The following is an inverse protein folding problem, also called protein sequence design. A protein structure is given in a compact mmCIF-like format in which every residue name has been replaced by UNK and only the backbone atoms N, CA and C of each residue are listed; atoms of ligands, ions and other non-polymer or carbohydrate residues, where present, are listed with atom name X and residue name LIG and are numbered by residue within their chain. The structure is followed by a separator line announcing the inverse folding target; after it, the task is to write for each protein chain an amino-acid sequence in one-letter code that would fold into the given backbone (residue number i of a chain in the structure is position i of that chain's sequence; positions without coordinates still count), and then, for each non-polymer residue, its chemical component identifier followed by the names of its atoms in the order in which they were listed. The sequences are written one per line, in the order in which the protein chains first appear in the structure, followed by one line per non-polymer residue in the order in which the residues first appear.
data_IF_136967483330
#
_entry.id   IF_136967483330
#
_cell.length_a   1.000
_cell.length_b   1.000
_cell.length_c   1.000
_cell.angle_alpha   90.00
_cell.angle_beta   90.00
_cell.angle_gamma   90.00
#
_symmetry.space_group_name_H-M   'P 1'
#
loop_
_entity.id
_entity.type
_entity.pdbx_description
1 polymer ?
#
# COMPACT_ATOMS: atom_id res chain seq x y z
N UNK A 1 -8.06 23.77 -38.63
CA UNK A 1 -8.33 23.27 -37.30
C UNK A 1 -7.09 22.63 -36.83
N UNK A 2 -6.87 22.92 -35.80
CA UNK A 2 -5.00 22.47 -35.09
C UNK A 2 -5.56 21.68 -34.20
N UNK A 3 -5.87 20.32 -34.31
CA UNK A 3 -5.32 19.36 -33.16
C UNK A 3 -4.46 19.69 -32.29
N UNK A 4 -4.81 20.75 -31.12
CA UNK A 4 -3.54 20.56 -30.19
C UNK A 4 -3.69 19.84 -29.08
N UNK A 5 -2.37 19.15 -29.51
CA UNK A 5 -2.02 17.85 -29.01
C UNK A 5 -1.81 17.87 -27.53
N UNK A 6 -3.12 16.69 -26.62
CA UNK A 6 -2.97 16.88 -25.40
C UNK A 6 -1.58 16.79 -24.90
N UNK A 7 -0.42 17.52 -24.04
CA UNK A 7 -0.02 17.72 -23.00
C UNK A 7 -0.10 16.75 -22.10
N UNK A 8 -0.23 15.31 -22.29
CA UNK A 8 0.16 14.18 -21.30
C UNK A 8 1.15 14.48 -20.62
N UNK A 9 0.69 14.40 -18.76
CA UNK A 9 2.41 14.29 -18.10
C UNK A 9 2.81 12.85 -17.81
N UNK A 10 3.97 12.20 -18.33
CA UNK A 10 4.11 10.70 -17.91
C UNK A 10 4.73 10.53 -16.33
N UNK A 11 4.69 10.43 -15.78
CA UNK A 11 4.86 10.27 -14.04
C UNK A 11 4.94 8.47 -14.31
N UNK A 12 6.29 8.20 -13.59
CA UNK A 12 6.93 6.71 -13.50
C UNK A 12 6.49 6.59 -12.36
N UNK A 13 6.05 5.46 -12.04
CA UNK A 13 5.40 4.53 -11.02
C UNK A 13 6.11 3.48 -10.71
N UNK A 14 6.77 3.18 -9.97
CA UNK A 14 7.35 1.71 -9.78
C UNK A 14 6.74 0.90 -8.59
N UNK A 15 6.30 -0.21 -9.43
CA UNK A 15 5.77 -1.00 -8.40
C UNK A 15 6.69 -2.56 -7.67
N UNK A 16 6.38 -3.67 -7.03
CA UNK A 16 6.68 -4.69 -6.13
C UNK A 16 5.67 -5.57 -6.82
N UNK A 17 6.63 -6.08 -7.95
CA UNK A 17 5.83 -7.37 -7.92
C UNK A 17 5.64 -8.88 -7.33
N UNK A 18 6.66 -8.79 -6.07
CA UNK A 18 6.58 -9.73 -5.34
C UNK A 18 6.00 -9.50 -3.79
N UNK A 19 5.03 -8.44 -3.80
CA UNK A 19 4.48 -7.57 -2.83
C UNK A 19 2.86 -8.28 -3.11
N UNK A 20 2.42 -8.64 -1.86
CA UNK A 20 1.15 -9.12 -1.97
C UNK A 20 0.24 -7.72 -0.88
N UNK A 21 0.82 -6.81 -0.62
CA UNK A 21 0.08 -5.83 -0.27
C UNK A 21 0.91 -4.45 -0.72
N UNK A 22 -0.17 -3.75 -0.95
CA UNK A 22 0.77 -1.80 -1.28
C UNK A 22 0.10 -1.11 -0.16
N UNK A 23 0.90 0.32 -0.42
CA UNK A 23 0.26 1.27 0.81
C UNK A 23 0.38 1.23 1.76
N UNK A 24 1.18 0.55 2.48
CA UNK A 24 1.39 0.33 3.73
C UNK A 24 1.81 1.55 4.36
N UNK A 25 1.01 1.50 5.83
CA UNK A 25 0.95 2.64 6.46
C UNK A 25 0.96 2.77 7.81
N UNK A 26 1.77 3.18 8.55
CA UNK A 26 1.88 2.65 9.97
C UNK A 26 1.83 3.95 10.66
N UNK A 27 1.70 4.07 11.68
CA UNK A 27 1.40 5.30 13.18
C UNK A 27 1.29 4.54 14.27
N UNK A 28 1.95 5.70 14.92
CA UNK A 28 2.47 4.66 16.62
C UNK A 28 1.78 5.60 17.29
N UNK A 29 1.05 5.28 18.32
CA UNK A 29 0.00 5.58 19.48
C UNK A 29 0.63 5.30 20.65
N UNK A 30 0.29 6.31 21.82
CA UNK A 30 0.34 5.65 23.16
C UNK A 30 -1.30 6.10 23.75
N UNK A 31 -1.20 4.76 23.89
CA UNK A 31 -2.76 4.66 24.62
C UNK A 31 -2.73 4.14 26.13
N UNK A 32 -3.16 4.97 26.70
CA UNK A 32 -2.68 4.67 28.53
C UNK A 32 -1.61 4.43 28.71
N UNK A 33 -0.23 4.89 28.11
CA UNK A 33 1.06 4.61 28.25
C UNK A 33 1.39 3.27 27.28
N UNK A 34 0.55 2.61 26.49
CA UNK A 34 1.29 1.25 26.13
C UNK A 34 1.51 2.01 24.72
N UNK A 35 2.19 1.61 23.62
CA UNK A 35 2.81 2.23 22.67
C UNK A 35 1.44 0.79 21.40
N UNK A 36 0.98 1.63 20.77
CA UNK A 36 0.77 0.57 19.44
C UNK A 36 0.88 1.22 18.28
N UNK A 37 0.64 0.35 17.31
CA UNK A 37 0.90 0.41 15.81
C UNK A 37 -0.44 0.46 15.56
N UNK A 38 -1.00 1.54 14.50
CA UNK A 38 -2.13 1.69 13.85
C UNK A 38 -1.89 0.93 12.31
N UNK A 39 -2.34 0.04 11.67
CA UNK A 39 -1.93 -0.12 10.04
C UNK A 39 -2.67 -0.33 9.60
N UNK A 40 -2.24 0.40 8.36
CA UNK A 40 -3.20 0.05 6.99
C UNK A 40 -2.82 -0.25 5.88
N UNK A 41 -3.07 -0.59 4.75
CA UNK A 41 -2.59 -1.00 3.60
C UNK A 41 -3.89 -1.66 2.48
N UNK A 42 -3.10 -2.23 1.22
CA UNK A 42 -3.88 -2.74 0.43
C UNK A 42 -4.23 -3.87 0.16
N UNK A 43 -4.94 -4.77 0.15
CA UNK A 43 -4.70 -5.84 -0.08
C UNK A 43 -4.77 -5.84 -1.92
N UNK A 44 -3.85 -6.66 -2.63
CA UNK A 44 -3.43 -6.68 -3.97
C UNK A 44 -4.25 -8.16 -4.52
N UNK A 45 -5.12 -8.65 -4.10
CA UNK A 45 -6.19 -9.54 -4.58
C UNK A 45 -5.44 -11.00 -4.53
N UNK A 46 -4.73 -11.33 -4.19
CA UNK A 46 -4.47 -13.18 -4.29
C UNK A 46 -5.01 -13.94 -3.28
N UNK A 47 -6.30 -13.30 -2.50
CA UNK A 47 -6.47 -14.04 -1.63
C UNK A 47 -7.14 -13.05 -0.27
N UNK A 48 -7.99 -13.73 0.49
CA UNK A 48 -8.60 -13.02 1.43
C UNK A 48 -7.49 -13.56 2.58
N UNK A 49 -7.34 -12.06 2.93
CA UNK A 49 -5.81 -12.13 4.45
C UNK A 49 -6.66 -12.44 5.37
N UNK A 50 -5.84 -13.31 6.38
CA UNK A 50 -6.22 -14.00 7.48
C UNK A 50 -5.24 -13.69 8.92
N UNK A 51 -4.22 -13.44 8.44
CA UNK A 51 -3.08 -13.04 9.28
C UNK A 51 -1.88 -12.08 8.24
N UNK A 52 -1.26 -11.54 8.92
CA UNK A 52 0.13 -11.24 8.52
C UNK A 52 0.99 -10.93 9.33
N UNK A 53 2.31 -11.14 8.93
CA UNK A 53 3.41 -10.70 9.80
C UNK A 53 4.55 -9.62 8.98
N UNK A 54 4.58 -8.86 9.89
CA UNK A 54 5.52 -7.85 8.99
C UNK A 54 6.94 -8.18 10.00
N UNK A 55 8.04 -7.59 9.25
CA UNK A 55 8.86 -7.61 9.53
C UNK A 55 9.31 -5.87 10.13
N UNK A 56 9.73 -5.67 11.73
CA UNK A 56 9.44 -4.38 11.85
C UNK A 56 11.22 -4.09 12.39
N UNK A 57 11.10 -2.75 12.03
CA UNK A 57 12.47 -1.56 12.58
C UNK A 57 11.81 -0.73 13.47
N UNK A 58 11.98 -0.48 14.94
CA UNK A 58 11.43 0.61 15.34
C UNK A 58 12.74 1.49 15.86
N UNK A 59 12.39 2.62 15.83
CA UNK A 59 12.64 3.90 16.08
C UNK A 59 12.35 5.00 17.37
N UNK A 60 13.09 5.36 18.58
CA UNK A 60 12.93 6.57 19.32
C UNK A 60 12.46 8.01 18.52
N UNK A 61 12.77 8.60 19.85
CA UNK A 61 12.20 10.03 19.59
C UNK A 61 13.43 10.90 19.15
N UNK A 62 14.57 10.13 19.19
CA UNK A 62 16.50 10.93 18.74
C UNK A 62 16.30 10.10 17.08
N UNK A 63 15.42 9.29 16.97
CA UNK A 63 15.93 8.44 15.33
C UNK A 63 16.77 7.37 15.54
N UNK A 64 16.85 6.94 16.91
CA UNK A 64 17.82 5.47 17.15
C UNK A 64 17.33 4.30 17.12
N UNK A 65 17.64 3.54 16.37
CA UNK A 65 17.02 2.25 16.21
C UNK A 65 17.02 1.43 17.90
N UNK A 66 15.29 1.15 18.18
CA UNK A 66 15.30 1.06 19.67
C UNK A 66 15.71 -0.74 19.17
N UNK A 67 16.56 -1.67 20.13
CA UNK A 67 16.31 -2.49 20.13
C UNK A 67 15.71 -3.89 21.16
N UNK A 68 15.33 -4.94 20.56
CA UNK A 68 14.14 -5.56 20.91
C UNK A 68 15.19 -6.90 21.18
N UNK A 69 15.21 -7.25 22.48
CA UNK A 69 16.08 -8.84 22.40
C UNK A 69 17.52 -8.12 22.07
N UNK A 70 18.05 -7.38 21.96
CA UNK A 70 19.20 -6.97 21.18
C UNK A 70 19.61 -6.96 19.76
N UNK A 71 18.54 -7.16 19.21
CA UNK A 71 18.36 -7.44 17.71
C UNK A 71 17.14 -5.94 17.17
N UNK A 72 17.92 -5.35 16.46
CA UNK A 72 17.42 -3.94 15.74
C UNK A 72 16.65 -4.41 14.45
N UNK A 73 16.03 -5.08 14.31
CA UNK A 73 14.58 -5.79 13.48
C UNK A 73 13.48 -6.86 14.60
N UNK A 74 12.29 -6.89 14.75
CA UNK A 74 11.49 -8.21 14.92
C UNK A 74 10.50 -8.08 14.29
N UNK A 75 9.45 -9.18 14.75
CA UNK A 75 8.31 -9.20 13.97
C UNK A 75 6.86 -8.66 14.63
N UNK A 76 5.63 -8.02 14.01
CA UNK A 76 4.48 -8.08 14.48
C UNK A 76 3.94 -8.84 13.49
N UNK A 77 3.01 -9.03 14.45
CA UNK A 77 1.84 -10.07 13.73
C UNK A 77 0.41 -9.55 13.84
N UNK A 78 -0.20 -9.36 13.23
CA UNK A 78 -1.82 -9.20 12.80
C UNK A 78 -2.65 -10.43 12.59
N UNK A 79 -3.56 -11.24 13.36
CA UNK A 79 -4.26 -12.20 13.00
C UNK A 79 -5.52 -11.84 13.94
N UNK A 80 -6.46 -13.21 13.03
CA UNK A 80 -7.92 -13.18 13.50
C UNK A 80 -8.37 -11.83 12.59
N UNK A 81 -8.26 -11.37 11.96
CA UNK A 81 -8.47 -10.47 10.53
C UNK A 81 -9.22 -10.92 8.83
N UNK A 82 -9.56 -10.65 8.31
CA UNK A 82 -10.13 -10.66 7.19
C UNK A 82 -10.37 -9.62 6.46
N UNK A 83 -9.44 -9.41 5.31
CA UNK A 83 -9.17 -8.42 4.54
C UNK A 83 -9.25 -9.01 3.36
N UNK A 84 -10.80 -8.82 2.79
CA UNK A 84 -11.02 -9.16 1.10
C UNK A 84 -10.19 -9.01 0.26
N UNK A 85 -10.41 -9.54 -1.62
CA UNK A 85 -9.32 -9.05 -2.15
C UNK A 85 -9.49 -7.76 -2.54
N UNK A 86 -8.43 -6.93 -3.03
CA UNK A 86 -8.47 -5.43 -3.93
C UNK A 86 -8.94 -4.64 -2.50
N UNK A 87 -9.10 -4.54 -1.58
CA UNK A 87 -9.91 -3.99 0.10
C UNK A 87 -8.51 -3.22 0.20
N UNK A 88 -9.23 -1.97 1.00
CA UNK A 88 -8.12 -1.23 1.84
C UNK A 88 -8.47 -1.82 3.25
N UNK A 89 -7.15 -1.97 4.29
CA UNK A 89 -7.16 -2.46 5.43
C UNK A 89 -7.11 -1.39 6.10
N UNK A 90 -7.98 -0.77 6.92
CA UNK A 90 -7.88 0.22 7.94
C UNK A 90 -7.96 -0.16 9.51
N UNK A 91 -7.28 0.77 9.92
CA UNK A 91 -7.36 0.99 11.69
C UNK A 91 -6.72 -0.25 12.81
N UNK A 92 -5.87 -1.55 11.92
CA UNK A 92 -5.36 -2.79 12.48
C UNK A 92 -4.69 -2.37 13.62
N UNK A 93 -4.66 -2.78 14.83
CA UNK A 93 -4.12 -2.32 15.76
C UNK A 93 -3.31 -3.94 16.30
N UNK A 94 -2.11 -3.30 16.62
CA UNK A 94 -1.01 -3.70 17.62
C UNK A 94 -0.43 -2.92 18.80
N UNK A 95 0.06 -4.34 19.80
CA UNK A 95 0.49 -3.72 20.77
C UNK A 95 1.99 -3.73 20.34
N UNK A 96 3.09 -2.80 20.63
CA UNK A 96 4.37 -2.80 20.47
C UNK A 96 4.93 -3.37 21.64
N UNK A 97 6.39 -3.81 21.42
CA UNK A 97 7.36 -4.75 22.43
C UNK A 97 8.01 -3.47 23.43
N UNK A 98 8.29 -2.63 22.97
CA UNK A 98 8.82 -1.53 23.93
C UNK A 98 8.06 -0.03 23.52
N UNK A 99 8.28 0.65 24.90
CA UNK A 99 7.38 1.83 25.00
C UNK A 99 8.68 3.08 24.53
N UNK A 100 9.84 2.73 24.12
CA UNK A 100 10.52 4.03 23.57
C UNK A 100 10.38 3.90 22.12
N UNK A 101 9.86 3.11 21.37
CA UNK A 101 9.07 2.73 19.99
C UNK A 101 8.61 4.16 19.58
N UNK A 102 8.84 5.17 19.18
CA UNK A 102 7.79 6.69 18.78
C UNK A 102 7.69 6.50 17.27
N UNK A 103 8.33 5.70 16.17
CA UNK A 103 8.24 5.34 14.82
C UNK A 103 8.91 3.97 14.52
N UNK A 104 8.31 3.71 13.62
CA UNK A 104 8.11 2.07 12.70
C UNK A 104 8.57 2.02 11.57
N UNK A 105 9.23 1.47 10.89
CA UNK A 105 9.68 0.76 9.49
C UNK A 105 9.05 -0.52 9.44
N UNK A 106 7.69 -1.16 8.71
CA UNK A 106 7.04 -1.85 8.51
C UNK A 106 7.85 -2.10 7.13
N UNK A 107 7.93 -3.98 7.07
CA UNK A 107 7.91 -4.19 5.43
C UNK A 107 7.29 -5.56 5.82
N UNK A 108 6.40 -6.39 4.67
CA UNK A 108 5.95 -7.40 4.88
C UNK A 108 6.66 -8.53 4.72
N UNK A 109 6.62 -9.56 5.51
CA UNK A 109 7.32 -10.96 5.48
C UNK A 109 6.43 -12.40 5.06
N UNK A 110 5.24 -12.46 6.15
CA UNK A 110 4.15 -13.59 5.35
C UNK A 110 2.89 -12.99 5.27
N UNK A 111 2.15 -13.35 4.88
CA UNK A 111 0.44 -13.58 4.80
C UNK A 111 -0.05 -15.00 4.16
N UNK A 112 -1.06 -15.19 5.43
CA UNK A 112 -1.98 -16.58 5.52
C UNK A 112 -3.24 -16.03 4.84
N UNK A 113 -3.64 -16.69 4.04
CA UNK A 113 -5.07 -16.77 3.10
C UNK A 113 -5.56 -17.64 3.75
N UNK A 114 -7.24 -17.14 3.45
CA UNK A 114 -8.39 -17.75 3.68
C UNK A 114 -8.39 -19.47 3.31
N UNK A 115 -8.17 -19.52 2.21
CA UNK A 115 -7.93 -20.92 2.04
C UNK A 115 -6.74 -21.63 2.89
N UNK A 116 -6.25 -21.23 4.02
CA UNK A 116 -5.15 -21.63 4.00
C UNK A 116 -3.26 -21.95 3.47
N UNK A 117 -3.54 -21.06 2.37
CA UNK A 117 -1.73 -21.17 1.96
C UNK A 117 -1.21 -19.72 2.86
N UNK A 118 -0.01 -19.82 2.46
CA UNK A 118 1.20 -19.05 3.47
C UNK A 118 2.20 -18.41 2.33
N UNK A 119 2.08 -16.88 1.66
CA UNK A 119 2.85 -16.59 0.88
C UNK A 119 4.00 -16.00 2.20
N UNK A 120 5.06 -15.76 1.37
CA UNK A 120 6.46 -15.62 1.82
C UNK A 120 6.85 -14.68 0.68
N UNK A 121 7.10 -13.24 1.55
CA UNK A 121 7.52 -11.69 0.65
C UNK A 121 8.86 -12.39 0.00
N UNK A 122 9.68 -12.44 -0.92
CA UNK A 122 10.83 -12.71 -1.29
C UNK A 122 11.82 -11.71 -1.56
N UNK A 123 11.39 -10.20 -1.33
CA UNK A 123 11.89 -9.83 -1.59
C UNK A 123 11.34 -8.43 -2.66
N UNK A 124 12.13 -7.13 -2.65
CA UNK A 124 11.23 -6.32 -3.84
C UNK A 124 11.85 -6.58 -5.09
N UNK A 125 10.77 -6.81 -6.10
CA UNK A 125 11.43 -6.79 -7.50
C UNK A 125 10.39 -5.71 -8.41
N UNK A 126 11.55 -4.82 -8.34
CA UNK A 126 10.76 -3.26 -9.23
C UNK A 126 10.58 -3.84 -10.77
N UNK A 127 8.98 -2.71 -10.59
CA UNK A 127 8.88 -2.73 -11.75
C UNK A 127 8.62 -1.45 -12.00
N UNK A 128 8.93 -0.76 -13.38
CA UNK A 128 8.95 0.88 -13.68
C UNK A 128 7.39 0.50 -14.76
N UNK A 129 6.75 1.74 -14.36
CA UNK A 129 5.48 1.65 -15.35
C UNK A 129 5.72 3.32 -15.80
N UNK A 130 5.34 3.62 -16.96
CA UNK A 130 5.39 5.17 -17.13
C UNK A 130 3.82 5.41 -17.47
N UNK A 131 3.57 6.04 -16.35
CA UNK A 131 1.51 6.42 -16.65
C UNK A 131 1.47 7.47 -17.24
N UNK A 132 0.33 7.82 -18.28
CA UNK A 132 -0.18 9.04 -18.85
C UNK A 132 -1.00 9.78 -17.22
N UNK A 133 -0.75 10.90 -16.71
CA UNK A 133 -1.52 10.84 -15.26
C UNK A 133 -2.49 12.19 -15.88
N UNK A 134 -3.62 12.33 -15.93
CA UNK A 134 -4.62 13.26 -15.78
C UNK A 134 -3.83 14.57 -15.43
N UNK A 135 -3.56 15.62 -16.45
CA UNK A 135 -3.54 17.03 -16.03
C UNK A 135 -4.66 17.12 -15.73
N UNK A 136 -4.65 18.77 -14.84
CA UNK A 136 -5.89 19.41 -13.99
C UNK A 136 -6.81 19.72 -15.63
N UNK A 137 -8.18 19.32 -15.92
CA UNK A 137 -9.27 19.41 -16.68
C UNK A 137 -9.28 21.09 -16.76
N UNK A 138 -8.31 21.14 -18.53
CA UNK A 138 -8.92 22.87 -19.19
C UNK A 138 -10.01 23.03 -19.74
N UNK A 139 -10.68 22.25 -19.67
CA UNK A 139 -12.21 22.21 -20.52
C UNK A 139 -13.02 21.76 -19.88
N UNK A 140 -14.51 22.08 -19.78
CA UNK A 140 -15.32 21.79 -19.24
C UNK A 140 -16.01 20.01 -19.44
N UNK A 141 -15.32 20.26 -20.33
CA UNK A 141 -15.95 18.76 -21.01
C UNK A 141 -15.06 17.73 -20.36
N UNK A 142 -13.43 18.00 -20.03
CA UNK A 142 -12.80 17.20 -19.81
C UNK A 142 -12.98 17.64 -18.30
N UNK A 143 -13.06 18.12 -17.41
CA UNK A 143 -13.97 18.23 -16.13
C UNK A 143 -14.86 17.17 -15.95
N UNK A 144 -15.83 17.17 -16.99
CA UNK A 144 -17.04 16.21 -16.67
C UNK A 144 -16.53 15.18 -16.46
N UNK A 145 -15.95 14.31 -17.28
CA UNK A 145 -15.35 13.21 -17.31
C UNK A 145 -14.51 13.17 -16.47
N UNK A 146 -13.64 13.90 -15.64
CA UNK A 146 -12.86 13.78 -14.55
C UNK A 146 -13.81 13.54 -13.16
N UNK A 147 -14.79 14.17 -13.54
CA UNK A 147 -15.68 14.07 -12.22
C UNK A 147 -16.47 12.91 -12.72
N UNK A 148 -16.99 12.50 -13.64
CA UNK A 148 -17.67 11.12 -14.15
C UNK A 148 -17.06 10.11 -13.44
N UNK A 149 -15.70 9.90 -13.47
CA UNK A 149 -15.06 8.94 -13.40
C UNK A 149 -14.02 8.82 -11.69
N UNK A 150 -14.32 9.77 -11.54
CA UNK A 150 -14.32 9.85 -9.76
C UNK A 150 -15.26 9.38 -9.16
N UNK A 151 -16.32 9.76 -9.59
CA UNK A 151 -17.98 9.35 -9.01
C UNK A 151 -18.21 8.11 -8.75
N UNK A 152 -17.10 6.97 -9.66
CA UNK A 152 -17.30 5.64 -10.12
C UNK A 152 -16.19 4.99 -9.83
N UNK A 153 -14.97 5.62 -9.39
CA UNK A 153 -13.67 4.77 -8.80
C UNK A 153 -13.33 5.70 -7.74
N UNK A 154 -13.56 6.39 -7.19
CA UNK A 154 -13.09 7.05 -5.88
C UNK A 154 -12.30 8.63 -6.14
N UNK A 155 -12.41 9.34 -5.31
CA UNK A 155 -11.55 10.50 -5.13
C UNK A 155 -10.01 10.75 -5.29
N UNK A 156 -10.01 9.40 -5.61
CA UNK A 156 -7.76 9.61 -6.21
C UNK A 156 -7.81 8.84 -7.56
N UNK A 157 -8.17 9.44 -8.77
CA UNK A 157 -7.98 9.38 -9.87
C UNK A 157 -7.09 10.22 -10.07
N UNK A 158 -5.59 9.66 -10.68
CA UNK A 158 -5.05 10.17 -11.25
C UNK A 158 -4.47 9.95 -12.43
N UNK A 159 -4.16 8.78 -12.61
CA UNK A 159 -3.39 7.88 -14.05
C UNK A 159 -4.76 7.22 -15.10
N UNK A 160 -4.27 7.41 -16.11
CA UNK A 160 -5.10 6.78 -17.19
C UNK A 160 -4.71 5.21 -16.79
N UNK A 161 -5.41 3.95 -16.38
CA UNK A 161 -5.81 2.79 -16.63
C UNK A 161 -4.72 2.27 -17.71
N UNK A 162 -3.64 1.37 -17.05
CA UNK A 162 -2.39 0.23 -18.37
C UNK A 162 -2.68 -0.86 -17.68
N UNK A 163 -2.55 -1.36 -18.52
CA UNK A 163 -2.22 -2.96 -18.32
C UNK A 163 -0.94 -3.28 -18.81
N UNK A 164 -0.58 -4.89 -18.72
CA UNK A 164 0.40 -5.31 -19.34
C UNK A 164 0.17 -6.86 -19.23
N UNK A 165 1.18 -7.70 -19.66
CA UNK A 165 1.44 -9.16 -19.28
C UNK A 165 1.07 -9.51 -17.98
N UNK A 166 1.43 -8.71 -16.97
CA UNK A 166 1.87 -9.46 -15.13
C UNK A 166 0.19 -9.02 -14.69
N UNK A 167 -0.21 -7.76 -15.51
CA UNK A 167 -1.36 -7.48 -14.41
C UNK A 167 -1.81 -5.72 -14.93
N UNK A 168 -2.39 -5.02 -14.26
CA UNK A 168 -2.99 -3.51 -14.33
C UNK A 168 -2.75 -2.74 -13.11
N UNK A 169 -2.25 -0.79 -13.94
CA UNK A 169 -2.59 -0.07 -13.03
C UNK A 169 -3.49 0.56 -13.01
N UNK A 170 -4.87 1.22 -12.56
CA UNK A 170 -5.66 1.49 -12.25
C UNK A 170 -5.62 3.24 -11.92
N UNK A 171 -6.34 3.49 -12.38
CA UNK A 171 -6.42 5.46 -12.47
C UNK A 171 -6.01 5.59 -11.07
N UNK A 172 -5.95 5.29 -9.70
CA UNK A 172 -5.33 5.75 -8.39
C UNK A 172 -3.81 5.32 -8.04
N UNK A 173 -3.51 4.75 -9.21
CA UNK A 173 -2.18 4.13 -9.17
C UNK A 173 -1.97 2.89 -8.59
N UNK A 174 -3.11 2.19 -8.09
CA UNK A 174 -3.02 1.13 -7.89
C UNK A 174 -2.41 -0.69 -8.84
N UNK A 175 -1.79 -1.27 -7.61
CA UNK A 175 -1.13 -2.15 -9.03
C UNK A 175 -2.48 -3.84 -8.54
N UNK A 176 -2.81 -4.17 -9.78
CA UNK A 176 -3.63 -5.20 -10.05
C UNK A 176 -3.15 -6.23 -10.80
N UNK A 177 -2.54 -7.55 -9.86
CA UNK A 177 -1.97 -8.60 -10.29
C UNK A 177 -2.87 -9.26 -11.44
N UNK A 178 -2.48 -9.99 -12.63
CA UNK A 178 -3.27 -10.79 -13.80
C UNK A 178 -3.47 -11.88 -12.58
N UNK A 179 -4.59 -12.79 -13.30
CA UNK A 179 -5.12 -14.03 -12.81
C UNK A 179 -3.94 -14.89 -13.74
#
# INVERSE_FOLDING_TARGET
EQERGRKMRKERVFIDENAHIQNLCCEVNLDGGIPKATISFDNLGYGVITAIKFCAQGFNAFNDIVLIEGKGSFFLIVQDISIDRNSHAEGLTVQLPDSDIGRLELKESQICFADGTVATYKGAKEKEFELDSFEEPETEEEERLFYAIQDVISDKVKYIPQEDDTGWICGCGRYNPGE
#
